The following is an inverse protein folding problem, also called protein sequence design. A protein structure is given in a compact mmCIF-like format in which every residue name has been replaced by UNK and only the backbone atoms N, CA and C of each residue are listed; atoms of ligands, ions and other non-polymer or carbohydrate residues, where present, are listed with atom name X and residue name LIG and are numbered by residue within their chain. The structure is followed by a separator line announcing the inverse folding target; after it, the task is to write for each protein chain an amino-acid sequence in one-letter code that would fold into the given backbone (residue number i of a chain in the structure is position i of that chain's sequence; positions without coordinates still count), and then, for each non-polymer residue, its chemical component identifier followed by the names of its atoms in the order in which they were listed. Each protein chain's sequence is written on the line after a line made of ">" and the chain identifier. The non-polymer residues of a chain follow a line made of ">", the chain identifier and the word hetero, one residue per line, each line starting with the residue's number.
data_IF_200025060889
#
_entry.id   IF_200025060889
#
_cell.length_a   1.000
_cell.length_b   1.000
_cell.length_c   1.000
_cell.angle_alpha   90.00
_cell.angle_beta   90.00
_cell.angle_gamma   90.00
#
_symmetry.space_group_name_H-M   'P 1'
#
loop_
_entity.id
_entity.type
_entity.pdbx_description
1 polymer ?
#
# COMPACT_ATOMS: atom_id res chain seq x y z
N UNK A 1 18.19 15.13 17.96
CA UNK A 1 17.48 14.02 18.82
C UNK A 1 17.00 13.50 17.67
N UNK A 2 17.23 12.22 16.86
CA UNK A 2 16.58 11.64 15.97
C UNK A 2 16.44 10.09 16.31
N UNK A 3 15.18 9.89 16.33
CA UNK A 3 14.37 8.30 16.76
C UNK A 3 13.98 8.32 15.26
N UNK A 4 14.80 7.02 15.01
CA UNK A 4 13.92 6.25 13.62
C UNK A 4 14.50 4.93 13.87
N UNK A 5 13.65 4.34 15.13
CA UNK A 5 13.41 2.77 14.86
C UNK A 5 12.99 2.04 13.72
N UNK A 6 13.32 1.38 12.95
CA UNK A 6 14.06 0.43 13.23
C UNK A 6 13.00 -1.32 12.29
N UNK A 7 12.57 -1.67 11.64
CA UNK A 7 12.34 -2.62 11.50
C UNK A 7 13.11 -3.33 10.43
N UNK A 8 13.44 -4.32 10.43
CA UNK A 8 14.60 -4.79 9.86
C UNK A 8 14.13 -5.00 8.35
N UNK A 9 14.90 -4.34 7.67
CA UNK A 9 14.64 -4.15 5.76
C UNK A 9 15.42 -5.54 5.40
N UNK A 10 16.08 -5.98 6.41
CA UNK A 10 16.87 -7.24 5.68
C UNK A 10 15.99 -8.61 4.87
N UNK A 11 14.78 -8.91 5.46
CA UNK A 11 13.91 -9.60 4.33
C UNK A 11 13.40 -9.18 3.29
N UNK A 12 13.47 -7.95 2.93
CA UNK A 12 13.15 -7.01 1.78
C UNK A 12 13.83 -7.48 0.54
N UNK A 13 15.30 -7.57 0.89
CA UNK A 13 16.33 -7.60 -0.19
C UNK A 13 16.36 -9.34 -0.77
N UNK A 14 15.76 -10.27 -0.20
CA UNK A 14 16.02 -11.34 -0.59
C UNK A 14 15.29 -11.81 -2.14
N UNK A 15 14.11 -11.07 -1.93
CA UNK A 15 12.89 -11.60 -3.33
C UNK A 15 13.58 -10.67 -4.56
N UNK A 16 14.53 -9.54 -5.10
CA UNK A 16 14.79 -8.86 -5.69
C UNK A 16 16.10 -9.53 -6.47
N UNK A 17 16.85 -10.34 -5.95
CA UNK A 17 17.68 -11.14 -6.16
C UNK A 17 17.48 -12.57 -7.47
N UNK A 18 16.23 -13.20 -7.23
CA UNK A 18 15.90 -14.53 -7.39
C UNK A 18 14.69 -14.43 -8.81
N UNK A 19 13.95 -13.64 -8.91
CA UNK A 19 13.00 -13.45 -9.77
C UNK A 19 12.99 -12.05 -10.77
N UNK A 20 13.11 -12.40 -12.03
CA UNK A 20 13.17 -11.39 -13.27
C UNK A 20 12.04 -10.32 -13.14
N UNK A 21 11.66 -9.63 -13.06
CA UNK A 21 10.41 -8.46 -12.99
C UNK A 21 10.82 -8.10 -12.13
N UNK A 22 9.36 -6.91 -11.99
CA UNK A 22 8.89 -5.79 -11.11
C UNK A 22 7.21 -5.97 -11.21
N UNK A 23 6.74 -5.86 -9.76
CA UNK A 23 5.60 -5.88 -9.31
C UNK A 23 4.90 -4.65 -10.32
N UNK A 24 3.62 -4.86 -10.41
CA UNK A 24 2.51 -3.97 -11.31
C UNK A 24 1.51 -3.50 -10.62
N UNK A 25 1.22 -2.53 -9.77
CA UNK A 25 0.35 -2.61 -9.02
C UNK A 25 -0.74 -1.72 -9.09
N UNK A 26 -2.17 -2.24 -9.43
CA UNK A 26 -3.40 -1.35 -9.73
C UNK A 26 -4.10 -0.76 -8.49
N UNK A 27 -4.10 0.25 -7.97
CA UNK A 27 -4.78 0.43 -6.39
C UNK A 27 -6.19 1.33 -6.37
N UNK A 28 -7.21 1.37 -6.12
CA UNK A 28 -8.33 1.96 -5.85
C UNK A 28 -8.59 2.28 -4.35
N UNK A 29 -9.63 3.09 -3.75
CA UNK A 29 -9.66 3.34 -2.64
C UNK A 29 -10.88 3.90 -3.09
N UNK A 30 -12.39 3.53 -1.81
CA UNK A 30 -13.58 4.37 -1.81
C UNK A 30 -13.53 4.33 -0.26
N UNK A 31 -14.20 5.51 0.25
CA UNK A 31 -14.77 6.45 1.50
C UNK A 31 -16.01 5.86 1.97
N UNK A 32 -16.33 5.25 2.90
CA UNK A 32 -17.60 5.13 3.29
C UNK A 32 -17.97 5.51 4.54
N UNK A 33 -18.60 7.07 4.45
CA UNK A 33 -19.19 8.19 5.99
C UNK A 33 -19.85 6.92 7.15
N UNK A 34 -20.78 6.56 6.53
CA UNK A 34 -21.47 6.12 7.16
C UNK A 34 -20.72 5.54 8.48
N UNK A 35 -19.45 4.30 7.58
CA UNK A 35 -18.92 3.11 9.06
C UNK A 35 -17.90 3.95 9.07
N UNK A 36 -17.38 5.24 8.51
CA UNK A 36 -16.05 5.76 8.89
C UNK A 36 -14.84 4.22 7.93
N UNK A 37 -15.08 4.19 7.25
CA UNK A 37 -14.20 2.89 6.66
C UNK A 37 -13.50 3.36 5.22
N UNK A 38 -12.34 3.33 4.78
CA UNK A 38 -11.83 3.63 4.28
C UNK A 38 -11.55 1.87 3.05
N UNK A 39 -12.08 1.28 2.09
CA UNK A 39 -11.65 0.77 1.21
C UNK A 39 -10.50 0.51 0.15
N UNK A 40 -9.82 -0.06 0.33
CA UNK A 40 -8.83 -0.28 -0.53
C UNK A 40 -8.75 -1.42 -1.34
N UNK A 41 -8.46 -1.28 -2.15
CA UNK A 41 -8.38 -2.35 -3.70
C UNK A 41 -6.89 -2.51 -4.34
N UNK A 42 -6.14 -3.76 -3.76
CA UNK A 42 -5.07 -3.59 -5.28
C UNK A 42 -4.88 -4.96 -5.93
N UNK A 43 -4.98 -4.53 -7.14
CA UNK A 43 -4.55 -6.21 -7.92
C UNK A 43 -3.14 -5.89 -8.42
N UNK A 44 -2.62 -6.92 -8.45
CA UNK A 44 -1.62 -6.93 -9.65
C UNK A 44 -1.39 -7.43 -10.98
N UNK A 45 -1.62 -6.69 -11.35
CA UNK A 45 -1.70 -6.75 -12.98
C UNK A 45 -0.85 -7.83 -14.04
N UNK A 46 0.65 -7.74 -13.22
CA UNK A 46 1.60 -8.83 -14.26
C UNK A 46 1.24 -10.13 -13.91
N UNK A 47 1.68 -10.69 -15.14
CA UNK A 47 1.60 -12.59 -15.00
C UNK A 47 2.81 -12.99 -15.59
N UNK A 48 3.06 -14.07 -15.24
CA UNK A 48 2.34 -15.26 -14.34
C UNK A 48 2.87 -15.16 -12.93
N UNK A 49 3.53 -14.32 -13.02
CA UNK A 49 4.02 -14.39 -10.94
C UNK A 49 3.71 -13.55 -10.30
N UNK A 50 2.86 -14.16 -9.22
CA UNK A 50 2.13 -13.33 -8.24
C UNK A 50 2.62 -12.88 -7.10
N UNK A 51 3.66 -11.75 -7.11
CA UNK A 51 4.66 -10.97 -5.61
C UNK A 51 3.90 -11.17 -4.34
N UNK A 52 4.54 -11.54 -3.52
CA UNK A 52 3.96 -10.91 -1.82
C UNK A 52 4.78 -10.21 -1.42
N UNK A 53 4.43 -8.96 -0.91
CA UNK A 53 5.32 -8.02 -0.85
C UNK A 53 4.38 -6.95 0.29
N UNK A 54 5.60 -6.73 1.55
CA UNK A 54 4.58 -5.51 2.24
C UNK A 54 4.48 -4.48 2.10
N UNK A 55 3.89 -3.74 1.89
CA UNK A 55 3.50 -2.26 1.09
C UNK A 55 2.90 -1.28 2.16
N UNK A 56 3.22 -0.38 2.38
CA UNK A 56 3.38 0.81 3.47
C UNK A 56 2.70 1.51 2.51
N UNK A 57 1.50 2.01 3.00
CA UNK A 57 0.09 3.49 2.83
C UNK A 57 0.23 3.86 4.20
N UNK A 58 0.23 5.33 3.58
CA UNK A 58 -0.28 6.54 4.25
C UNK A 58 -1.67 7.28 3.89
N UNK A 59 -2.28 7.39 5.10
CA UNK A 59 -3.83 8.41 4.96
C UNK A 59 -3.32 9.58 5.46
N UNK A 60 -3.59 10.41 4.73
CA UNK A 60 -3.49 11.99 5.26
C UNK A 60 -4.78 12.58 5.86
N UNK A 61 -5.20 12.39 7.30
CA UNK A 61 -6.30 13.04 8.05
C UNK A 61 -6.31 13.69 8.26
N UNK A 62 -6.45 15.23 8.05
CA UNK A 62 -6.47 16.70 8.56
C UNK A 62 -5.29 16.60 8.62
N UNK A 63 -4.77 17.18 9.86
CA UNK A 63 -3.40 17.41 10.33
C UNK A 63 -2.96 16.33 10.47
N UNK A 64 -2.81 15.28 10.96
CA UNK A 64 -2.47 14.21 10.97
C UNK A 64 -2.23 13.15 9.92
N UNK A 65 -0.92 12.15 10.19
CA UNK A 65 -0.66 11.17 8.91
C UNK A 65 -0.60 9.65 9.50
N UNK A 66 -1.40 8.94 8.65
CA UNK A 66 -1.42 7.71 9.62
C UNK A 66 -0.79 6.83 8.33
N UNK A 67 0.13 5.62 9.15
CA UNK A 67 0.94 4.71 8.31
C UNK A 67 0.98 3.33 8.40
N UNK A 68 0.18 2.47 7.64
CA UNK A 68 -0.46 0.96 7.77
C UNK A 68 0.55 0.50 6.79
N UNK A 69 0.57 -0.90 7.37
CA UNK A 69 1.70 -1.90 6.71
C UNK A 69 0.70 -2.92 5.88
N UNK A 70 0.30 -3.16 4.59
CA UNK A 70 -0.37 -4.36 4.17
C UNK A 70 0.31 -5.40 3.45
N UNK A 71 -0.32 -6.28 3.51
CA UNK A 71 0.91 -7.77 2.75
C UNK A 71 0.01 -7.96 1.36
N UNK A 72 0.90 -7.57 0.16
CA UNK A 72 -0.32 -7.91 -0.88
C UNK A 72 0.72 -9.39 -1.26
N UNK A 73 -0.54 -10.17 -1.11
CA UNK A 73 0.23 -11.32 -1.86
C UNK A 73 -0.61 -12.38 -3.33
N UNK A 74 -1.74 -11.80 -3.38
CA UNK A 74 -2.56 -12.35 -4.43
C UNK A 74 -2.89 -11.64 -5.50
N UNK A 75 -3.80 -11.91 -6.71
CA UNK A 75 -3.84 -11.07 -8.01
C UNK A 75 -4.65 -10.18 -7.43
N UNK A 76 -5.87 -9.99 -6.72
CA UNK A 76 -6.71 -9.08 -6.09
C UNK A 76 -6.76 -8.86 -4.87
N UNK A 77 -6.60 -8.08 -4.02
CA UNK A 77 -6.83 -8.22 -2.35
C UNK A 77 -7.61 -6.79 -1.79
N UNK A 78 -8.48 -7.02 -1.39
CA UNK A 78 -9.19 -5.83 -0.53
C UNK A 78 -8.83 -5.81 1.05
N UNK A 79 -8.24 -4.34 1.53
CA UNK A 79 -8.33 -4.41 2.54
C UNK A 79 -9.19 -3.09 3.48
N UNK A 80 -9.19 -3.11 4.45
CA UNK A 80 -10.53 -2.19 5.17
C UNK A 80 -9.88 -1.64 6.47
N UNK A 81 -10.06 -0.23 6.35
CA UNK A 81 -9.40 0.36 7.48
C UNK A 81 -10.21 1.42 8.39
N UNK A 82 -10.27 1.11 9.62
CA UNK A 82 -10.99 2.35 10.08
C UNK A 82 -10.55 3.69 10.54
N UNK A 83 -11.18 4.54 10.24
CA UNK A 83 -10.33 6.13 10.10
C UNK A 83 -11.04 7.47 10.74
N UNK A 84 -10.61 8.19 11.42
CA UNK A 84 -11.61 8.85 12.21
C UNK A 84 -12.31 10.05 11.71
N UNK A 85 -11.70 10.24 9.94
CA UNK A 85 -12.05 11.03 9.15
C UNK A 85 -12.07 10.30 7.69
N UNK A 86 -12.82 10.98 6.88
CA UNK A 86 -12.34 10.70 5.16
C UNK A 86 -10.89 11.46 5.20
N UNK A 87 -10.24 10.74 4.94
CA UNK A 87 -8.33 11.11 4.22
C UNK A 87 -8.44 12.03 3.00
N UNK A 88 -7.75 13.04 3.22
CA UNK A 88 -7.56 14.01 2.22
C UNK A 88 -6.79 13.39 1.18
N UNK A 89 -6.14 12.35 1.21
CA UNK A 89 -4.74 12.09 0.60
C UNK A 89 -4.47 10.76 1.25
N UNK A 90 -4.00 9.83 0.15
CA UNK A 90 -4.27 8.04 -0.14
C UNK A 90 -2.97 7.78 -0.76
N UNK A 91 -1.87 7.02 -0.13
CA UNK A 91 -0.70 7.21 -0.86
C UNK A 91 -0.11 5.47 -0.46
N UNK A 92 0.01 4.54 -1.39
CA UNK A 92 0.57 3.46 -1.45
C UNK A 92 1.89 3.59 -1.60
N UNK A 93 3.15 3.67 -0.85
CA UNK A 93 4.57 3.34 -0.71
C UNK A 93 5.28 4.64 -1.34
N UNK A 94 4.25 5.37 -0.22
CA UNK A 94 5.19 7.11 -0.11
C UNK A 94 6.43 7.55 -0.54
N UNK A 95 7.18 6.32 -0.16
CA UNK A 95 8.27 6.97 0.13
C UNK A 95 9.31 6.41 -1.43
N UNK A 96 9.10 5.69 -2.20
CA UNK A 96 9.04 4.99 -3.17
C UNK A 96 10.38 3.93 -3.25
N UNK A 97 10.29 2.74 -2.36
CA UNK A 97 11.01 2.20 -1.85
C UNK A 97 10.90 0.73 -2.43
N UNK A 98 9.96 0.36 -3.61
CA UNK A 98 9.12 -0.32 -4.57
C UNK A 98 9.60 0.13 -5.66
N UNK A 99 10.37 -0.20 -6.31
CA UNK A 99 10.90 -0.79 -8.11
C UNK A 99 9.11 -0.98 -8.24
N UNK A 100 8.22 -0.42 -8.73
CA UNK A 100 7.50 -0.64 -9.09
C UNK A 100 6.37 0.25 -10.35
N UNK A 101 5.36 0.06 -11.31
CA UNK A 101 4.65 0.55 -12.39
C UNK A 101 3.34 1.02 -11.07
N UNK A 102 3.09 1.95 -10.54
CA UNK A 102 1.07 2.29 -10.03
C UNK A 102 0.75 3.20 -10.32
N UNK A 103 -0.52 2.51 -10.44
CA UNK A 103 -1.94 3.59 -10.24
C UNK A 103 -2.40 3.88 -9.43
N UNK A 104 -2.99 4.93 -8.66
CA UNK A 104 -3.84 5.00 -7.70
C UNK A 104 -4.78 5.82 -8.16
N UNK A 105 -6.29 5.91 -7.77
CA UNK A 105 -7.15 6.15 -8.47
C UNK A 105 -8.27 5.90 -7.09
N UNK A 106 -8.96 7.73 -6.81
CA UNK A 106 -10.29 7.86 -6.02
C UNK A 106 -11.29 6.59 -6.84
N UNK A 107 -12.12 5.86 -6.29
CA UNK A 107 -13.19 5.49 -6.60
C UNK A 107 -14.27 6.43 -6.46
N UNK A 108 -14.63 6.82 -7.81
CA UNK A 108 -15.92 8.12 -7.67
C UNK A 108 -17.57 7.14 -7.34
#
# INVERSE_FOLDING_TARGET
>A
MEFHYGHPLDWFFKQWIFEPGYPIYDASWNWNETAKELTLRVTQKQSPTIFRMPLDIEFKVGNKSQREVIQVGQHEQTFSFKLDAKPQDVALDPDEWVLRVMTIAEAR
#
